data_IF_202967093290
#
_entry.id   IF_202967093290
#
_cell.length_a   1.000
_cell.length_b   1.000
_cell.length_c   1.000
_cell.angle_alpha   90.00
_cell.angle_beta   90.00
_cell.angle_gamma   90.00
#
_symmetry.space_group_name_H-M   'P 1'
#
loop_
_entity.id
_entity.type
_entity.pdbx_description
1 polymer ?
#
# COMPACT_ATOMS: atom_id res chain seq x y z
N UNK A 1 30.93 33.77 22.27
CA UNK A 1 31.41 33.43 20.71
C UNK A 1 31.13 32.18 20.37
N UNK A 2 30.09 31.45 19.75
CA UNK A 2 29.62 30.03 19.36
C UNK A 2 30.67 29.49 18.68
N UNK A 3 31.01 28.44 18.70
CA UNK A 3 31.81 27.49 18.06
C UNK A 3 31.14 26.80 17.28
N UNK A 4 31.04 27.52 16.52
CA UNK A 4 30.36 26.73 14.75
C UNK A 4 30.68 26.69 13.30
N UNK A 5 31.74 27.37 13.32
CA UNK A 5 32.15 27.89 11.75
C UNK A 5 33.41 27.34 11.34
N UNK A 6 33.60 25.99 11.88
CA UNK A 6 34.67 25.33 11.27
C UNK A 6 34.68 24.36 9.99
N UNK A 7 33.54 24.29 9.65
CA UNK A 7 33.19 23.13 8.78
C UNK A 7 31.34 23.35 8.52
N UNK A 8 31.80 23.69 7.35
CA UNK A 8 30.76 23.38 5.71
C UNK A 8 30.11 22.43 5.53
N UNK A 9 29.27 21.43 6.13
CA UNK A 9 28.80 20.14 5.91
C UNK A 9 28.20 19.98 4.92
N UNK A 10 28.47 19.71 3.84
CA UNK A 10 27.36 19.32 2.64
C UNK A 10 26.71 17.92 3.25
N UNK A 11 25.08 18.13 3.53
CA UNK A 11 24.10 16.70 3.82
C UNK A 11 23.41 16.87 2.20
N UNK A 12 23.37 17.47 1.43
CA UNK A 12 22.33 17.57 0.89
C UNK A 12 23.04 16.77 -1.07
N UNK A 13 22.63 15.99 -1.66
CA UNK A 13 23.10 15.28 -2.54
C UNK A 13 22.03 14.74 -3.93
N UNK A 14 22.49 15.13 -4.91
CA UNK A 14 21.71 14.44 -5.87
C UNK A 14 22.13 13.06 -6.37
N UNK A 15 22.10 12.12 -6.48
CA UNK A 15 22.51 10.69 -6.71
C UNK A 15 21.96 10.33 -8.66
N UNK A 16 22.78 10.36 -9.83
CA UNK A 16 22.47 9.92 -10.42
C UNK A 16 23.25 8.82 -10.86
N UNK A 17 22.48 7.77 -11.83
CA UNK A 17 23.17 6.37 -12.52
C UNK A 17 24.20 7.19 -13.64
N UNK A 18 25.49 5.99 -13.74
CA UNK A 18 26.35 6.70 -14.72
C UNK A 18 26.05 7.05 -15.99
N UNK A 19 25.08 6.45 -16.54
CA UNK A 19 24.21 6.56 -18.09
C UNK A 19 23.92 7.98 -17.88
N UNK A 20 22.95 8.34 -16.83
CA UNK A 20 22.15 9.34 -17.00
C UNK A 20 22.99 10.51 -16.48
N UNK A 21 24.43 10.65 -16.16
CA UNK A 21 25.19 12.17 -15.73
C UNK A 21 25.24 12.87 -17.22
N UNK A 22 25.49 12.19 -18.43
CA UNK A 22 25.05 13.12 -19.69
C UNK A 22 23.92 14.08 -19.66
N UNK A 23 22.78 13.69 -19.16
CA UNK A 23 21.50 14.40 -18.83
C UNK A 23 21.80 15.47 -18.14
N UNK A 24 22.64 15.71 -17.20
CA UNK A 24 22.50 16.78 -16.09
C UNK A 24 23.53 18.25 -16.84
N UNK A 25 22.47 19.51 -16.79
CA UNK A 25 22.74 19.98 -17.22
C UNK A 25 23.72 21.38 -15.72
N UNK A 26 22.68 21.43 -15.04
CA UNK A 26 23.65 22.21 -14.07
C UNK A 26 22.77 21.50 -12.45
N UNK A 27 23.77 21.98 -11.54
CA UNK A 27 23.71 21.40 -10.36
C UNK A 27 24.38 22.85 -8.98
N UNK A 28 23.13 23.35 -8.55
CA UNK A 28 23.44 24.87 -7.79
C UNK A 28 22.64 24.15 -6.53
N UNK A 29 23.98 24.83 -5.91
CA UNK A 29 24.09 24.61 -4.44
C UNK A 29 24.47 25.77 -3.07
N UNK A 30 23.61 25.60 -2.08
CA UNK A 30 24.21 26.52 -1.33
C UNK A 30 23.20 25.93 0.10
N UNK A 31 24.11 26.15 1.35
CA UNK A 31 24.16 25.57 2.53
C UNK A 31 22.83 25.76 3.16
N UNK A 32 21.63 26.32 2.67
CA UNK A 32 20.42 26.51 3.43
C UNK A 32 19.37 26.28 1.80
N UNK A 33 19.74 26.16 0.87
CA UNK A 33 18.62 26.42 -0.55
C UNK A 33 18.44 24.88 -1.22
N UNK A 34 17.30 25.11 -1.73
CA UNK A 34 17.31 23.68 -2.18
C UNK A 34 18.35 23.06 -3.66
N UNK A 35 18.72 21.66 -3.23
CA UNK A 35 19.58 21.65 -4.41
C UNK A 35 18.80 21.53 -5.86
N UNK A 36 19.11 21.60 -6.66
CA UNK A 36 18.51 22.05 -7.78
C UNK A 36 19.00 21.21 -9.06
N UNK A 37 18.59 20.42 -9.54
CA UNK A 37 19.42 19.82 -10.64
C UNK A 37 18.53 19.87 -12.05
N UNK A 38 19.12 20.48 -13.42
CA UNK A 38 18.67 20.71 -14.65
C UNK A 38 18.89 19.31 -14.95
N UNK A 39 17.98 18.18 -15.34
CA UNK A 39 17.67 17.07 -16.57
C UNK A 39 17.51 17.20 -17.85
N UNK A 40 17.47 16.90 -18.58
CA UNK A 40 17.51 16.92 -19.81
C UNK A 40 16.92 15.30 -20.35
N UNK A 41 15.69 14.60 -19.68
CA UNK A 41 15.39 13.45 -20.33
C UNK A 41 13.86 13.34 -20.78
N UNK A 42 13.58 12.36 -21.81
CA UNK A 42 12.33 12.14 -22.35
C UNK A 42 11.83 11.07 -21.57
N UNK A 43 10.40 11.31 -21.35
CA UNK A 43 9.90 10.42 -19.91
C UNK A 43 8.70 10.21 -20.62
N UNK A 44 8.65 8.47 -20.80
CA UNK A 44 6.98 7.75 -21.17
C UNK A 44 6.23 8.19 -20.67
N UNK A 45 5.25 8.48 -20.65
CA UNK A 45 4.36 9.00 -19.90
C UNK A 45 3.43 7.59 -19.48
N UNK A 46 3.32 7.03 -18.45
CA UNK A 46 2.67 5.97 -18.08
C UNK A 46 1.36 6.29 -17.89
N UNK A 47 0.10 5.70 -18.72
CA UNK A 47 -1.09 5.76 -18.46
C UNK A 47 -1.81 5.59 -17.25
N UNK A 48 -2.14 6.91 -16.43
CA UNK A 48 -2.57 6.39 -14.84
C UNK A 48 -3.59 5.47 -15.07
N UNK A 49 -3.61 4.72 -13.79
CA UNK A 49 -4.80 3.44 -13.18
C UNK A 49 -6.03 4.36 -13.24
N UNK A 50 -6.99 4.14 -14.24
CA UNK A 50 -8.07 4.38 -13.80
C UNK A 50 -8.67 4.39 -12.34
N UNK A 51 -8.89 5.60 -12.21
CA UNK A 51 -9.06 6.43 -10.52
C UNK A 51 -10.63 6.18 -10.41
N UNK A 52 -11.11 5.58 -9.26
CA UNK A 52 -12.70 5.13 -9.37
C UNK A 52 -12.78 6.69 -9.24
N UNK A 53 -14.32 7.06 -9.25
CA UNK A 53 -14.84 7.63 -8.96
C UNK A 53 -14.79 8.63 -7.62
N UNK A 54 -14.13 9.29 -6.93
CA UNK A 54 -14.46 9.46 -5.36
C UNK A 54 -15.74 9.76 -5.27
N UNK A 55 -15.92 9.15 -3.76
CA UNK A 55 -17.19 9.58 -3.40
C UNK A 55 -17.56 10.76 -3.29
N UNK A 56 -18.64 11.86 -3.78
CA UNK A 56 -19.11 12.91 -3.95
C UNK A 56 -20.40 13.51 -2.25
N UNK A 57 -19.35 13.55 -1.51
CA UNK A 57 -20.33 14.42 -0.32
C UNK A 57 -21.49 14.82 -0.08
N UNK A 58 -20.99 16.28 -1.02
CA UNK A 58 -21.59 17.63 -1.22
C UNK A 58 -23.15 16.93 -2.54
N UNK A 59 -22.99 16.15 -3.35
CA UNK A 59 -24.32 15.57 -4.07
C UNK A 59 -24.79 15.15 -3.00
N UNK A 60 -24.10 14.19 -1.67
CA UNK A 60 -25.57 13.46 -0.78
C UNK A 60 -26.38 14.44 0.25
N UNK A 61 -25.29 15.59 0.05
CA UNK A 61 -26.15 16.59 1.10
C UNK A 61 -27.22 17.48 0.89
N UNK A 62 -26.91 18.00 -0.74
CA UNK A 62 -28.08 18.71 -1.70
C UNK A 62 -29.35 18.23 -1.64
N UNK A 63 -28.95 16.64 -2.11
CA UNK A 63 -30.63 15.81 -2.35
C UNK A 63 -31.32 15.00 -1.52
N UNK A 64 -32.54 15.51 -1.11
CA UNK A 64 -32.76 14.81 0.21
C UNK A 64 -33.75 13.59 -0.45
N UNK A 65 -33.61 13.62 -1.97
CA UNK A 65 -34.25 11.75 -1.90
C UNK A 65 -33.27 11.19 -2.46
N UNK A 66 -31.76 11.51 -2.92
CA UNK A 66 -30.40 11.26 -2.83
C UNK A 66 -30.72 10.27 -1.52
N UNK A 67 -30.14 11.11 -0.89
CA UNK A 67 -30.00 10.87 1.16
C UNK A 67 -31.02 9.70 1.42
N UNK A 68 -32.11 9.63 0.68
CA UNK A 68 -33.10 8.74 1.93
C UNK A 68 -33.09 7.16 0.86
N UNK A 69 -32.70 7.33 -0.46
CA UNK A 69 -32.34 6.06 -1.28
C UNK A 69 -31.01 5.37 -0.42
N UNK A 70 -30.11 6.19 -0.48
CA UNK A 70 -28.69 6.00 0.30
C UNK A 70 -29.04 5.50 1.61
N UNK A 71 -29.49 5.79 2.70
CA UNK A 71 -29.81 5.39 3.72
C UNK A 71 -31.00 4.02 3.75
N UNK A 72 -31.55 4.06 3.20
CA UNK A 72 -32.27 2.70 2.83
C UNK A 72 -31.43 1.36 1.93
N UNK A 73 -30.80 1.80 1.24
CA UNK A 73 -29.70 1.04 0.94
C UNK A 73 -28.53 0.27 1.66
N UNK A 74 -28.24 1.48 2.41
CA UNK A 74 -27.61 1.25 4.01
C UNK A 74 -28.07 0.53 4.94
N UNK A 75 -29.21 0.72 5.05
CA UNK A 75 -30.04 -0.19 6.24
C UNK A 75 -30.53 -1.87 6.32
N UNK A 76 -30.74 -1.38 4.73
CA UNK A 76 -31.10 -3.23 4.35
C UNK A 76 -29.66 -3.89 3.94
N UNK A 77 -28.59 -2.80 3.87
CA UNK A 77 -27.21 -3.77 3.53
C UNK A 77 -27.08 -4.32 4.93
N UNK A 78 -26.84 -3.25 5.99
CA UNK A 78 -26.62 -3.79 7.63
C UNK A 78 -27.55 -4.78 8.00
N UNK A 79 -28.77 -4.98 7.98
CA UNK A 79 -29.24 -5.94 8.42
C UNK A 79 -29.24 -7.27 7.70
N UNK A 80 -28.97 -7.32 6.49
CA UNK A 80 -28.45 -8.64 6.12
C UNK A 80 -27.21 -9.04 6.70
N UNK A 81 -26.16 -8.03 7.04
CA UNK A 81 -25.05 -8.43 7.55
C UNK A 81 -24.71 -8.88 8.69
N UNK A 82 -26.21 -8.24 9.47
CA UNK A 82 -26.75 -8.78 11.27
C UNK A 82 -27.01 -9.81 10.77
N UNK A 83 -27.70 -10.66 10.28
CA UNK A 83 -28.49 -11.85 10.18
C UNK A 83 -27.81 -12.74 9.60
N UNK A 84 -26.69 -12.46 8.76
CA UNK A 84 -25.62 -13.31 8.76
C UNK A 84 -24.58 -13.57 9.76
N UNK A 85 -24.36 -12.63 10.68
CA UNK A 85 -23.46 -12.71 11.77
C UNK A 85 -23.88 -13.34 12.68
N UNK A 86 -25.33 -13.27 13.15
CA UNK A 86 -26.27 -13.76 14.30
C UNK A 86 -26.31 -15.88 13.07
N UNK A 87 -25.87 -15.65 12.46
CA UNK A 87 -25.81 -17.49 11.72
C UNK A 87 -24.73 -17.52 11.77
N UNK A 88 -23.83 -16.96 11.60
CA UNK A 88 -22.21 -17.06 12.00
C UNK A 88 -21.69 -17.63 13.55
N UNK A 89 -22.52 -16.88 14.76
CA UNK A 89 -22.25 -17.32 15.87
C UNK A 89 -23.07 -19.08 16.29
N UNK A 90 -24.45 -18.96 15.44
CA UNK A 90 -24.82 -20.31 15.84
C UNK A 90 -24.67 -21.33 15.66
N UNK A 91 -23.53 -21.30 14.32
CA UNK A 91 -23.31 -22.46 13.05
C UNK A 91 -22.00 -22.78 13.12
N UNK A 92 -21.54 -23.82 13.41
CA UNK A 92 -20.00 -24.39 13.05
C UNK A 92 -19.42 -24.82 12.05
N UNK A 93 -20.17 -24.24 10.91
CA UNK A 93 -19.98 -24.74 9.27
C UNK A 93 -19.71 -23.63 8.62
N UNK A 94 -18.33 -23.03 9.63
CA UNK A 94 -17.50 -21.77 8.96
C UNK A 94 -17.43 -21.29 7.29
N UNK A 95 -17.46 -22.26 6.38
CA UNK A 95 -16.77 -22.21 5.25
C UNK A 95 -18.16 -21.71 4.39
N UNK A 96 -19.28 -22.33 4.40
CA UNK A 96 -20.31 -21.90 3.66
C UNK A 96 -20.95 -20.13 3.58
N UNK A 97 -20.50 -19.79 5.27
CA UNK A 97 -20.63 -18.73 5.62
C UNK A 97 -20.17 -17.81 5.15
N UNK A 98 -18.70 -18.30 5.34
CA UNK A 98 -17.80 -17.18 4.84
C UNK A 98 -17.81 -17.30 3.35
N UNK A 99 -18.58 -18.14 2.46
CA UNK A 99 -18.53 -17.79 0.91
C UNK A 99 -20.14 -16.84 0.74
N UNK A 100 -21.28 -17.02 1.74
CA UNK A 100 -22.41 -15.54 1.52
C UNK A 100 -21.66 -14.76 1.58
N UNK A 101 -21.01 -14.46 2.69
CA UNK A 101 -20.10 -13.26 3.43
C UNK A 101 -19.53 -12.84 2.16
N UNK A 102 -18.72 -13.19 1.62
CA UNK A 102 -17.79 -12.59 0.63
C UNK A 102 -19.11 -12.75 -0.63
N UNK A 103 -20.00 -13.45 -1.00
CA UNK A 103 -20.98 -12.76 -2.13
C UNK A 103 -21.63 -11.43 -1.48
N UNK A 104 -22.29 -11.32 -0.74
CA UNK A 104 -23.02 -10.06 -0.43
C UNK A 104 -21.91 -8.80 0.21
N UNK A 105 -20.76 -9.37 0.71
CA UNK A 105 -20.02 -8.01 0.76
C UNK A 105 -18.97 -7.62 -0.43
N UNK A 106 -18.90 -8.60 -1.26
CA UNK A 106 -18.14 -8.62 -2.44
C UNK A 106 -18.55 -8.56 -3.91
N UNK A 107 -19.87 -8.07 -3.40
CA UNK A 107 -20.47 -7.23 -4.87
C UNK A 107 -20.31 -6.31 -5.63
N UNK A 108 -19.37 -6.37 -6.48
CA UNK A 108 -18.63 -5.44 -7.42
C UNK A 108 -16.55 -5.21 -7.02
N UNK A 109 -16.92 -6.19 -5.99
CA UNK A 109 -15.04 -6.26 -6.28
C UNK A 109 -14.86 -7.22 -6.97
N UNK A 110 -13.63 -7.28 -7.51
CA UNK A 110 -12.72 -8.23 -8.16
C UNK A 110 -12.09 -8.98 -6.94
N UNK A 111 -12.21 -10.46 -6.42
CA UNK A 111 -11.15 -10.97 -5.64
C UNK A 111 -9.71 -10.69 -5.88
N UNK A 112 -9.01 -10.29 -5.19
CA UNK A 112 -7.60 -9.88 -5.40
C UNK A 112 -7.08 -11.51 -5.09
N UNK A 113 -6.52 -11.51 -6.45
CA UNK A 113 -5.77 -12.94 -6.33
C UNK A 113 -4.32 -12.59 -5.85
N UNK A 114 -4.96 -13.94 -4.36
CA UNK A 114 -3.44 -13.70 -3.66
C UNK A 114 -2.68 -14.35 -3.57
N UNK A 115 -1.71 -14.02 -4.57
CA UNK A 115 -0.46 -14.72 -4.36
C UNK A 115 0.16 -14.78 -3.48
N UNK A 116 -0.19 -15.16 -2.49
CA UNK A 116 0.67 -16.11 -1.06
C UNK A 116 1.62 -16.58 -1.35
N UNK A 117 2.60 -16.86 -2.60
CA UNK A 117 3.62 -17.39 -2.49
C UNK A 117 4.90 -16.41 -1.80
N UNK A 118 5.43 -17.41 -0.83
CA UNK A 118 6.79 -17.56 0.11
C UNK A 118 7.81 -17.67 -0.99
N UNK A 119 8.63 -16.94 -1.18
CA UNK A 119 9.71 -16.90 -2.19
C UNK A 119 10.91 -17.56 -1.21
N UNK A 120 12.15 -18.15 -1.48
CA UNK A 120 13.44 -19.05 -0.58
C UNK A 120 14.29 -17.27 -0.64
N UNK A 121 15.01 -17.24 -0.25
CA UNK A 121 16.16 -16.77 -0.35
C UNK A 121 16.31 -16.33 -1.51
N UNK A 122 16.63 -17.00 -2.63
CA UNK A 122 17.15 -17.04 -4.06
C UNK A 122 16.11 -16.97 -4.71
N UNK A 123 14.81 -16.19 -4.42
CA UNK A 123 14.00 -16.21 -5.19
C UNK A 123 12.78 -17.20 -5.90
N UNK A 124 13.09 -18.17 -5.33
CA UNK A 124 12.39 -19.37 -5.85
C UNK A 124 10.95 -19.54 -5.52
N UNK A 125 10.03 -19.74 -5.87
CA UNK A 125 8.67 -20.09 -5.28
C UNK A 125 8.29 -21.44 -4.20
N UNK A 126 8.50 -21.18 -3.04
CA UNK A 126 8.15 -22.32 -1.85
C UNK A 126 6.65 -22.32 -2.25
N UNK A 127 6.85 -23.92 -2.47
CA UNK A 127 5.54 -24.73 -2.53
C UNK A 127 4.96 -25.82 -1.33
N UNK A 128 5.95 -25.94 -1.06
CA UNK A 128 6.02 -27.11 0.45
C UNK A 128 5.98 -26.31 1.29
N UNK A 129 4.97 -27.13 2.78
CA UNK A 129 4.85 -26.31 3.85
C UNK A 129 5.92 -26.24 4.75
N UNK A 130 6.47 -27.71 4.36
CA UNK A 130 7.98 -28.11 5.91
C UNK A 130 8.74 -26.32 5.17
N UNK A 131 9.10 -26.33 3.35
CA UNK A 131 9.84 -25.10 3.35
C UNK A 131 9.65 -24.08 3.90
N UNK A 132 8.08 -23.76 3.87
CA UNK A 132 8.10 -22.83 3.95
C UNK A 132 7.61 -21.96 5.27
N UNK A 133 7.31 -23.09 6.70
CA UNK A 133 8.04 -22.78 7.54
C UNK A 133 9.14 -22.71 8.19
N UNK A 134 10.12 -23.47 7.48
CA UNK A 134 11.64 -23.23 7.52
C UNK A 134 12.02 -21.68 7.11
N UNK A 135 11.18 -21.50 6.37
CA UNK A 135 11.32 -20.07 5.76
C UNK A 135 11.03 -18.65 6.53
N UNK A 136 9.93 -18.73 7.09
CA UNK A 136 9.68 -18.14 8.75
C UNK A 136 10.35 -18.03 9.44
N UNK A 137 10.56 -19.05 10.35
CA UNK A 137 11.54 -19.41 11.11
C UNK A 137 13.01 -18.48 10.85
N UNK A 138 13.56 -18.59 9.56
CA UNK A 138 14.72 -17.72 8.71
C UNK A 138 14.16 -16.48 8.74
N UNK A 139 13.25 -16.08 8.67
CA UNK A 139 13.00 -14.69 8.51
C UNK A 139 12.60 -13.85 9.84
N UNK A 140 12.02 -15.00 10.80
CA UNK A 140 12.15 -14.39 12.07
C UNK A 140 13.22 -14.39 12.79
N UNK A 141 14.94 -14.74 12.78
CA UNK A 141 15.76 -14.78 12.96
C UNK A 141 16.52 -13.74 12.27
N UNK A 142 16.62 -13.71 11.15
CA UNK A 142 17.57 -11.81 10.20
C UNK A 142 16.70 -10.72 10.87
N UNK A 143 15.07 -11.00 11.09
CA UNK A 143 14.55 -9.96 11.71
C UNK A 143 14.66 -9.21 13.11
N UNK A 144 15.51 -10.18 14.21
CA UNK A 144 15.49 -9.73 15.31
C UNK A 144 17.12 -10.19 15.55
N UNK A 145 17.88 -10.64 15.12
CA UNK A 145 19.13 -10.23 15.08
C UNK A 145 19.42 -9.11 14.74
N UNK A 146 19.35 -8.08 15.99
CA UNK A 146 19.63 -6.77 16.06
C UNK A 146 20.85 -6.46 16.59
N UNK A 147 21.84 -6.45 15.55
CA UNK A 147 23.05 -6.62 15.97
C UNK A 147 23.54 -4.55 16.68
N UNK A 148 22.40 -3.87 16.69
CA UNK A 148 22.53 -2.84 17.63
C UNK A 148 22.38 -3.21 19.18
N UNK A 149 23.68 -3.60 19.69
CA UNK A 149 23.87 -4.50 20.99
C UNK A 149 23.42 -3.15 21.91
N UNK A 150 23.33 -3.71 23.44
CA UNK A 150 22.50 -2.63 24.41
C UNK A 150 22.83 -1.22 24.53
#
# INVERSE_FOLDING_TARGET
MSPGDRGRNQTDFIIALKRFRNAILSSCGSHHVPVVCVMRTKLQKFKKPKQSPKFQYDALKKDTQLRRKFNVAIENKFEIQDQLTEVYSNSSNSKYLHDQIKDVVLVGRKPSSKSGCIKSQSGQILMDIADTLKRWSQYVDELFDDVRGP
#
